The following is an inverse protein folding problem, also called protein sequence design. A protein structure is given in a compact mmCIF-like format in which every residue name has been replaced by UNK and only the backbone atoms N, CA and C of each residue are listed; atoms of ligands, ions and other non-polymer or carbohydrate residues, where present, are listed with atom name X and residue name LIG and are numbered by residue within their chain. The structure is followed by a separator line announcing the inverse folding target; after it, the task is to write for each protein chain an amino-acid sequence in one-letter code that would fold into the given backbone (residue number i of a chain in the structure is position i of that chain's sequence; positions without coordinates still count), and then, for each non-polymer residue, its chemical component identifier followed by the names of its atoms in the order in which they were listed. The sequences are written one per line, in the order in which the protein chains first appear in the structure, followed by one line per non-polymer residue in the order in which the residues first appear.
data_IF_763683054029
#
_entry.id   IF_763683054029
#
_cell.length_a   1.000
_cell.length_b   1.000
_cell.length_c   1.000
_cell.angle_alpha   90.00
_cell.angle_beta   90.00
_cell.angle_gamma   90.00
#
_symmetry.space_group_name_H-M   'P 1'
#
loop_
_entity.id
_entity.type
_entity.pdbx_description
1 polymer ?
#
# COMPACT_ATOMS: atom_id res chain seq x y z
N UNK A 1 -5.47 9.12 -16.52
CA UNK A 1 -5.05 8.67 -15.44
C UNK A 1 -3.57 8.28 -16.05
N UNK A 2 -2.34 8.29 -15.41
CA UNK A 2 -1.17 8.21 -16.27
C UNK A 2 -0.55 6.79 -15.43
N UNK A 3 -0.78 5.45 -16.10
CA UNK A 3 -0.55 4.20 -16.21
C UNK A 3 0.60 4.08 -14.97
N UNK A 4 1.95 4.82 -15.42
CA UNK A 4 2.95 4.74 -15.05
C UNK A 4 2.89 5.16 -13.25
N UNK A 5 2.20 5.62 -13.08
CA UNK A 5 1.79 6.18 -11.39
C UNK A 5 1.44 4.86 -10.39
N UNK A 6 0.50 4.33 -11.30
CA UNK A 6 -0.31 3.69 -10.55
C UNK A 6 0.67 2.28 -10.87
N UNK A 7 1.23 1.36 -11.76
CA UNK A 7 2.24 0.73 -11.41
C UNK A 7 3.58 1.30 -10.46
N UNK A 8 3.79 2.38 -10.33
CA UNK A 8 4.79 2.41 -9.11
C UNK A 8 3.97 2.69 -7.63
N UNK A 9 2.90 3.12 -7.69
CA UNK A 9 1.98 2.91 -6.02
C UNK A 9 2.33 1.08 -5.88
N UNK A 10 1.83 0.34 -7.10
CA UNK A 10 1.80 -0.90 -7.14
C UNK A 10 3.10 -1.68 -6.53
N UNK A 11 4.01 -1.50 -7.25
CA UNK A 11 5.18 -1.82 -6.65
C UNK A 11 6.08 -1.31 -5.42
N UNK A 12 5.72 -0.22 -4.68
CA UNK A 12 5.63 0.44 -3.44
C UNK A 12 4.90 -0.60 -2.47
N UNK A 13 3.63 -1.01 -2.81
CA UNK A 13 2.53 -1.92 -1.94
C UNK A 13 3.12 -2.94 -2.11
N UNK A 14 3.63 -4.13 -3.22
CA UNK A 14 4.50 -5.06 -3.30
C UNK A 14 5.64 -4.68 -2.24
N UNK A 15 6.54 -3.95 -2.58
CA UNK A 15 8.11 -3.63 -1.81
C UNK A 15 7.78 -3.98 -0.11
N UNK A 16 6.61 -3.36 0.12
CA UNK A 16 6.21 -3.17 1.73
C UNK A 16 5.68 -5.04 2.11
N UNK A 17 4.77 -5.59 1.29
CA UNK A 17 4.33 -7.05 1.42
C UNK A 17 5.02 -7.88 1.08
N UNK A 18 6.87 -7.68 0.39
CA UNK A 18 7.49 -9.17 0.45
C UNK A 18 8.05 -9.33 2.07
N UNK A 19 7.78 -8.08 3.31
CA UNK A 19 8.17 -8.22 4.14
C UNK A 19 7.27 -9.37 5.20
N UNK A 20 6.46 -9.58 4.70
CA UNK A 20 5.32 -10.84 5.11
C UNK A 20 3.75 -10.17 5.05
N UNK A 21 2.62 -11.11 5.69
CA UNK A 21 1.15 -10.42 5.64
C UNK A 21 1.09 -9.63 6.37
N UNK A 22 0.69 -8.43 6.65
CA UNK A 22 0.16 -7.88 7.27
C UNK A 22 -1.17 -6.92 7.51
N UNK A 23 -1.82 -6.49 8.62
CA UNK A 23 -2.71 -5.37 8.74
C UNK A 23 -2.39 -4.28 8.06
N UNK A 24 -3.86 -4.17 7.48
CA UNK A 24 -4.37 -2.71 6.61
C UNK A 24 -3.63 -1.73 7.58
N UNK A 25 -4.00 -1.19 8.52
CA UNK A 25 -3.37 0.16 9.21
C UNK A 25 -1.91 0.29 9.52
N UNK A 26 -1.35 -1.28 9.51
CA UNK A 26 0.21 -1.93 9.61
C UNK A 26 1.03 -0.90 7.87
N UNK A 27 -0.04 -1.44 6.85
CA UNK A 27 0.39 -1.27 5.83
C UNK A 27 -0.03 -0.08 5.44
N UNK A 28 -0.81 1.16 5.32
CA UNK A 28 -0.73 2.14 5.43
C UNK A 28 0.06 3.16 6.14
N UNK A 29 0.82 3.07 7.23
CA UNK A 29 1.60 3.51 8.48
C UNK A 29 2.97 3.56 7.02
N UNK A 30 3.09 2.10 7.02
CA UNK A 30 4.66 2.20 6.79
C UNK A 30 4.69 2.61 5.43
N UNK A 31 3.43 2.60 4.45
CA UNK A 31 3.67 3.36 3.03
C UNK A 31 3.83 5.16 3.60
N UNK A 32 3.18 5.49 4.15
CA UNK A 32 3.20 6.67 4.85
C UNK A 32 4.74 7.46 4.92
N UNK A 33 5.15 6.53 5.65
CA UNK A 33 6.66 6.91 6.09
C UNK A 33 7.80 7.04 4.52
N UNK A 34 7.61 5.66 3.85
CA UNK A 34 8.12 5.64 2.57
C UNK A 34 8.10 6.95 1.91
N UNK A 35 6.71 7.11 1.55
CA UNK A 35 6.34 8.45 1.07
C UNK A 35 6.85 9.54 1.61
N UNK A 36 6.70 9.81 2.72
CA UNK A 36 7.28 11.18 3.62
C UNK A 36 8.82 11.00 3.59
N UNK A 37 9.30 10.03 3.33
CA UNK A 37 10.95 9.91 3.38
C UNK A 37 11.34 10.39 1.67
N UNK A 38 10.59 10.18 0.41
CA UNK A 38 10.80 10.31 -0.76
C UNK A 38 10.71 11.70 -1.10
N UNK A 39 9.13 12.13 -0.20
CA UNK A 39 8.89 13.55 -0.66
C UNK A 39 9.87 13.89 -0.08
N UNK A 40 10.77 13.78 1.41
CA UNK A 40 12.08 14.38 1.93
C UNK A 40 12.93 14.32 1.00
N UNK A 41 13.36 13.44 0.01
CA UNK A 41 15.21 13.24 -0.49
C UNK A 41 14.60 14.32 -1.81
N UNK A 42 13.28 13.93 -2.74
CA UNK A 42 12.97 14.31 -3.87
C UNK A 42 11.81 15.09 -4.20
N UNK A 43 11.47 15.25 -3.38
CA UNK A 43 9.88 16.67 -3.37
C UNK A 43 8.57 16.13 -4.12
N UNK A 44 8.69 14.49 -4.46
CA UNK A 44 7.79 13.55 -4.65
C UNK A 44 7.05 12.69 -3.78
N UNK A 45 5.21 12.71 -3.95
CA UNK A 45 4.65 11.82 -3.41
C UNK A 45 3.80 10.46 -4.14
N UNK A 46 4.20 9.93 -3.89
CA UNK A 46 3.41 8.57 -4.59
C UNK A 46 1.97 8.60 -4.16
N UNK A 47 1.45 8.64 -2.96
CA UNK A 47 0.04 8.74 -2.37
C UNK A 47 -0.31 9.97 -2.07
N UNK A 48 -2.10 10.36 -2.43
CA UNK A 48 -2.44 11.40 -1.61
C UNK A 48 -2.73 10.89 -0.42
N UNK A 49 -2.31 11.52 0.36
CA UNK A 49 -2.61 11.50 2.35
C UNK A 49 -3.51 12.51 2.78
N UNK A 50 -4.54 11.95 3.65
CA UNK A 50 -5.44 12.59 4.33
C UNK A 50 -4.79 12.30 5.93
N UNK A 51 -4.65 12.96 7.02
CA UNK A 51 -4.26 13.07 8.33
C UNK A 51 -5.38 12.50 9.30
N UNK A 52 -5.95 11.67 9.44
CA UNK A 52 -6.96 11.80 11.01
C UNK A 52 -6.28 11.53 12.14
N UNK A 53 -7.62 11.75 13.00
CA UNK A 53 -6.75 10.94 14.36
C UNK A 53 -6.45 9.45 14.88
N UNK A 54 -6.70 8.62 13.63
CA UNK A 54 -5.73 7.47 14.33
C UNK A 54 -4.65 7.29 13.11
N UNK A 55 -4.05 8.23 12.11
CA UNK A 55 -2.98 8.37 11.67
C UNK A 55 -3.44 9.03 10.09
N UNK A 56 -2.17 8.59 8.52
CA UNK A 56 -2.42 8.81 7.61
C UNK A 56 -3.50 7.92 7.05
N UNK A 57 -4.06 8.37 6.38
CA UNK A 57 -4.55 7.84 5.45
C UNK A 57 -4.76 8.01 3.40
N UNK A 58 -4.81 7.39 2.85
CA UNK A 58 -4.69 7.20 1.45
C UNK A 58 -6.02 6.65 1.05
N UNK A 59 -6.84 6.94 0.59
CA UNK A 59 -7.84 5.99 -0.49
C UNK A 59 -7.36 5.57 -1.39
N UNK A 60 -6.15 6.25 -2.48
CA UNK A 60 -5.44 5.66 -3.53
C UNK A 60 -4.51 4.46 -2.66
N UNK A 61 -3.97 4.33 -1.85
CA UNK A 61 -3.71 2.62 -1.30
C UNK A 61 -4.87 1.72 -1.44
N UNK A 62 -5.66 1.61 -0.95
CA UNK A 62 -7.28 0.94 -0.84
C UNK A 62 -7.75 0.41 -2.51
N UNK A 63 -7.35 1.61 -3.49
CA UNK A 63 -7.97 1.21 -4.82
C UNK A 63 -7.22 0.61 -5.58
N UNK A 64 -5.64 1.12 -5.14
CA UNK A 64 -4.54 -0.17 -5.68
C UNK A 64 -4.32 -1.12 -5.50
N UNK A 65 -4.66 -1.73 -3.97
CA UNK A 65 -5.21 -2.96 -3.00
C UNK A 65 -5.93 -3.87 -4.23
N UNK A 66 -7.10 -2.38 -4.14
CA UNK A 66 -8.08 -3.59 -4.80
C UNK A 66 -7.86 -3.84 -6.37
N UNK A 67 -6.93 -2.97 -7.25
CA UNK A 67 -6.78 -3.85 -8.15
C UNK A 67 -5.85 -4.82 -8.46
N UNK A 68 -4.87 -4.69 -7.27
CA UNK A 68 -4.08 -5.50 -7.12
C UNK A 68 -5.01 -6.93 -6.86
N UNK A 69 -5.47 -6.69 -5.62
CA UNK A 69 -6.41 -7.77 -5.70
C UNK A 69 -7.33 -8.35 -6.71
N UNK A 70 -7.76 -7.92 -7.54
CA UNK A 70 -8.59 -8.06 -9.05
C UNK A 70 -7.36 -8.85 -10.02
N UNK A 71 -5.99 -8.42 -10.11
CA UNK A 71 -5.23 -9.12 -11.01
C UNK A 71 -4.33 -9.86 -10.30
N UNK A 72 -5.05 -10.77 -9.22
CA UNK A 72 -4.33 -11.93 -8.33
C UNK A 72 -2.78 -11.67 -7.56
N UNK A 73 -2.45 -10.37 -7.53
CA UNK A 73 -1.01 -10.38 -7.14
C UNK A 73 -1.07 -10.21 -5.59
N UNK A 74 -2.34 -9.60 -5.17
CA UNK A 74 -2.57 -9.23 -3.54
C UNK A 74 -3.91 -10.48 -2.92
N UNK A 75 -3.77 -10.59 -1.77
CA UNK A 75 -5.24 -11.42 -1.21
C UNK A 75 -5.18 -10.83 -0.01
N UNK A 76 -6.45 -10.29 0.13
CA UNK A 76 -7.05 -9.79 1.54
C UNK A 76 -7.53 -11.16 2.40
N UNK A 77 -7.52 -11.16 3.31
CA UNK A 77 -7.96 -12.14 4.34
C UNK A 77 -9.00 -11.20 5.65
N UNK A 78 -9.99 -11.53 5.79
CA UNK A 78 -10.44 -11.06 7.54
C UNK A 78 -10.30 -11.79 8.75
N UNK A 79 -9.52 -11.06 9.78
CA UNK A 79 -9.12 -12.01 10.91
C UNK A 79 -9.02 -10.86 11.87
N UNK A 80 -10.18 -11.94 12.65
CA UNK A 80 -10.85 -11.00 13.58
C UNK A 80 -11.43 -9.58 13.16
N UNK A 81 -10.56 -8.53 13.72
CA UNK A 81 -11.13 -7.38 13.83
C UNK A 81 -9.92 -6.38 12.27
N UNK A 82 -9.29 -7.11 11.81
CA UNK A 82 -8.72 -6.97 10.58
C UNK A 82 -8.75 -7.25 9.38
N UNK A 83 -8.24 -6.61 8.32
CA UNK A 83 -7.86 -6.90 6.87
C UNK A 83 -6.29 -7.26 7.02
N UNK A 84 -6.08 -8.86 6.43
CA UNK A 84 -4.76 -8.22 6.27
C UNK A 84 -4.50 -8.92 5.22
N UNK A 85 -3.55 -8.30 4.46
CA UNK A 85 -3.28 -8.45 2.97
C UNK A 85 -1.71 -9.10 3.23
N UNK A 86 -1.58 -9.74 1.97
CA UNK A 86 -0.57 -10.78 1.93
C UNK A 86 -0.24 -10.85 0.00
N UNK A 87 0.72 -11.01 -0.57
CA UNK A 87 1.17 -10.96 -1.67
C UNK A 87 0.67 -12.19 -2.02
N UNK A 88 0.00 -12.66 -3.75
CA UNK A 88 -0.50 -14.07 -3.76
C UNK A 88 0.58 -14.87 -4.05
N UNK A 89 1.22 -14.65 -4.92
CA UNK A 89 2.77 -15.47 -5.18
C UNK A 89 4.16 -14.61 -4.43
N UNK A 90 4.93 -15.42 -3.55
CA UNK A 90 6.17 -15.11 -2.97
C UNK A 90 7.32 -16.06 -3.77
N UNK A 91 6.98 -16.07 -5.10
CA UNK A 91 7.56 -16.15 -6.19
C UNK A 91 8.92 -15.42 -6.57
N UNK A 92 10.02 -15.94 -6.18
CA UNK A 92 11.02 -14.66 -6.13
C UNK A 92 11.43 -13.42 -8.03
#
# INVERSE_FOLDING_TARGET
MDVMFDAYKADLIRYVLRRGPMARTKLMKLLFLIDRELHRRYGATAFRWKMYKYGPFSREVLDTLDDMEIYGSVVSKAEEDAIIYELASTAP
#
